data_IF_307367748236
#
_entry.id   IF_307367748236
#
_cell.length_a   1.000
_cell.length_b   1.000
_cell.length_c   1.000
_cell.angle_alpha   90.00
_cell.angle_beta   90.00
_cell.angle_gamma   90.00
#
_symmetry.space_group_name_H-M   'P 1'
#
loop_
_entity.id
_entity.type
_entity.pdbx_description
1 polymer ?
#
# COMPACT_ATOMS: atom_id res chain seq x y z
N UNK A 1 83.25 17.71 36.73
CA UNK A 1 81.68 18.11 35.62
C UNK A 1 80.63 16.72 35.70
N UNK A 2 79.38 16.51 36.28
CA UNK A 2 79.14 15.86 35.86
C UNK A 2 77.56 16.16 35.40
N UNK A 3 77.13 15.74 34.05
CA UNK A 3 76.02 16.46 33.29
C UNK A 3 74.91 15.41 33.54
N UNK A 4 74.08 16.25 34.17
CA UNK A 4 72.06 15.09 34.30
C UNK A 4 71.32 15.28 32.91
N UNK A 5 71.13 14.27 32.63
CA UNK A 5 70.11 14.02 31.49
C UNK A 5 68.98 13.53 32.10
N UNK A 6 67.87 14.73 31.76
CA UNK A 6 66.41 14.18 32.83
C UNK A 6 65.77 13.67 31.16
N UNK A 7 65.54 12.37 31.11
CA UNK A 7 64.70 11.77 30.19
C UNK A 7 62.88 12.04 30.80
N UNK A 8 62.05 12.43 29.81
CA UNK A 8 61.01 12.77 29.94
C UNK A 8 59.88 11.89 29.84
N UNK A 9 59.44 10.80 30.02
CA UNK A 9 58.49 9.99 29.56
C UNK A 9 57.30 10.29 29.49
N UNK A 10 56.49 10.96 28.60
CA UNK A 10 55.09 11.34 28.03
C UNK A 10 54.28 10.38 27.69
N UNK A 11 53.52 10.01 28.59
CA UNK A 11 52.52 8.81 28.50
C UNK A 11 51.48 9.68 27.86
N UNK A 12 51.01 8.88 26.80
CA UNK A 12 49.89 9.72 25.88
C UNK A 12 49.06 8.81 26.42
N UNK A 13 48.00 8.98 27.24
CA UNK A 13 46.40 8.20 26.92
C UNK A 13 45.67 8.67 25.58
N UNK A 14 45.88 7.53 25.18
CA UNK A 14 44.67 7.64 23.25
C UNK A 14 43.32 7.16 24.08
N UNK A 15 42.30 8.29 24.28
CA UNK A 15 40.81 7.93 24.90
C UNK A 15 40.97 7.29 23.57
N UNK A 16 40.55 5.88 22.93
CA UNK A 16 39.96 5.19 21.93
C UNK A 16 38.67 5.23 22.70
N UNK A 17 37.59 6.50 22.14
CA UNK A 17 36.21 6.29 22.16
C UNK A 17 35.90 5.14 21.07
N UNK A 18 35.66 3.59 21.36
CA UNK A 18 34.85 2.74 20.82
C UNK A 18 33.60 3.09 20.79
N UNK A 19 32.79 3.51 19.84
CA UNK A 19 31.69 3.78 19.47
C UNK A 19 30.96 2.28 19.82
N UNK A 20 29.82 2.62 20.55
CA UNK A 20 29.12 1.24 20.87
C UNK A 20 28.02 1.17 19.93
N UNK A 21 28.09 0.72 18.59
CA UNK A 21 27.24 0.45 17.70
C UNK A 21 26.02 -0.22 18.73
N UNK A 22 24.62 0.34 19.26
CA UNK A 22 23.52 0.02 19.74
C UNK A 22 22.28 -0.35 18.48
N UNK A 23 22.59 -1.56 17.64
CA UNK A 23 21.64 -2.10 17.17
C UNK A 23 20.89 -2.23 17.93
N UNK A 24 19.92 -1.40 18.65
CA UNK A 24 18.52 -1.03 19.21
C UNK A 24 17.39 -1.74 18.23
N UNK A 25 16.81 -2.75 18.48
CA UNK A 25 15.62 -2.80 17.28
C UNK A 25 14.51 -2.55 17.98
N UNK A 26 13.25 -2.09 17.18
CA UNK A 26 12.28 -1.36 17.39
C UNK A 26 10.93 -2.51 17.67
N UNK A 27 10.38 -2.42 19.25
CA UNK A 27 9.34 -3.23 19.80
C UNK A 27 8.37 -2.26 19.31
N UNK A 28 7.35 -3.65 18.99
CA UNK A 28 5.98 -3.46 18.77
C UNK A 28 5.43 -3.89 20.11
N UNK A 29 4.00 -3.73 20.42
CA UNK A 29 3.16 -5.15 20.97
C UNK A 29 1.86 -5.04 20.66
N UNK A 30 1.28 -6.31 20.40
CA UNK A 30 0.02 -6.36 19.85
C UNK A 30 -0.77 -5.50 20.95
N UNK A 31 -2.18 -5.82 20.67
CA UNK A 31 -3.47 -5.19 21.29
C UNK A 31 -3.41 -7.35 22.27
N UNK A 32 -3.39 -8.12 21.72
CA UNK A 32 -3.13 -8.98 22.66
C UNK A 32 -1.91 -9.33 23.39
N UNK A 33 -1.18 -8.61 23.29
CA UNK A 33 -0.10 -8.31 24.50
C UNK A 33 1.50 -9.16 23.93
N UNK A 34 1.71 -9.42 22.48
CA UNK A 34 2.41 -10.15 22.16
C UNK A 34 3.44 -8.71 21.54
N UNK A 35 4.86 -9.44 21.78
CA UNK A 35 5.94 -8.58 21.20
C UNK A 35 6.05 -8.79 19.96
N UNK A 36 7.20 -7.86 19.05
CA UNK A 36 7.04 -8.23 18.05
C UNK A 36 8.71 -7.20 17.94
N UNK A 37 9.67 -7.44 18.20
CA UNK A 37 10.91 -7.22 18.20
C UNK A 37 11.77 -7.05 16.28
N UNK A 38 11.91 -5.84 15.55
CA UNK A 38 12.29 -5.90 14.27
C UNK A 38 13.93 -4.78 14.55
N UNK A 39 14.75 -5.63 13.83
CA UNK A 39 16.03 -5.34 14.09
C UNK A 39 15.92 -4.92 12.28
N UNK A 40 16.73 -3.42 12.16
CA UNK A 40 17.66 -3.37 11.14
C UNK A 40 18.80 -3.68 10.79
N UNK A 41 19.50 -3.93 9.98
CA UNK A 41 20.76 -3.75 9.73
C UNK A 41 21.35 -2.89 8.12
N UNK A 42 22.22 -1.95 8.07
CA UNK A 42 22.54 -1.34 7.36
C UNK A 42 23.58 -2.00 6.63
N UNK A 43 23.93 -2.19 5.11
CA UNK A 43 25.46 -2.38 4.84
C UNK A 43 26.15 -0.76 4.66
N UNK A 44 27.03 -0.92 4.24
CA UNK A 44 28.06 0.08 4.75
C UNK A 44 27.70 1.21 3.31
N UNK A 45 26.86 1.15 2.04
CA UNK A 45 26.48 1.37 1.77
C UNK A 45 25.20 2.13 1.87
N UNK A 46 24.12 1.85 3.05
CA UNK A 46 23.12 2.39 3.06
C UNK A 46 21.66 1.96 2.26
N UNK A 47 22.48 1.49 1.30
CA UNK A 47 21.07 1.53 -0.45
C UNK A 47 20.89 -0.18 0.55
N UNK A 48 21.26 -1.02 0.97
CA UNK A 48 20.67 -2.15 0.81
C UNK A 48 20.79 -2.75 2.70
N UNK A 49 19.59 -3.22 3.18
CA UNK A 49 19.62 -3.40 4.38
C UNK A 49 18.97 -5.17 4.66
N UNK A 50 19.38 -5.41 5.89
CA UNK A 50 19.02 -6.59 6.17
C UNK A 50 18.21 -6.60 7.09
N UNK A 51 17.09 -7.30 7.40
CA UNK A 51 15.47 -6.78 8.34
C UNK A 51 15.82 -8.15 9.15
N UNK A 52 15.37 -8.46 10.52
CA UNK A 52 15.33 -9.46 11.51
C UNK A 52 13.78 -9.05 12.19
N UNK A 53 13.11 -10.05 12.12
CA UNK A 53 11.80 -9.78 12.90
C UNK A 53 11.37 -11.17 14.04
N UNK A 54 11.16 -10.76 14.88
CA UNK A 54 11.23 -11.62 16.08
C UNK A 54 10.11 -11.57 16.72
N UNK A 55 9.06 -12.61 16.56
CA UNK A 55 7.75 -12.82 17.80
C UNK A 55 8.13 -13.33 19.03
N UNK A 56 7.82 -12.80 20.16
CA UNK A 56 7.42 -13.29 21.30
C UNK A 56 6.64 -13.63 22.38
N UNK A 57 6.52 -14.61 22.99
CA UNK A 57 5.13 -14.64 24.06
C UNK A 57 3.97 -15.09 22.95
N UNK A 58 4.38 -15.84 21.96
CA UNK A 58 3.45 -16.61 21.37
C UNK A 58 3.14 -18.10 21.57
N UNK A 59 2.33 -19.02 21.00
CA UNK A 59 2.68 -20.84 21.24
C UNK A 59 4.12 -20.64 20.57
N UNK A 60 4.37 -20.15 19.43
CA UNK A 60 5.43 -20.65 19.03
C UNK A 60 6.16 -19.51 18.69
N UNK A 61 6.93 -18.83 19.16
CA UNK A 61 7.88 -17.61 18.70
C UNK A 61 8.79 -18.03 17.03
N UNK A 62 8.47 -16.74 16.57
CA UNK A 62 8.83 -16.87 15.11
C UNK A 62 10.35 -16.34 14.56
N UNK A 63 10.99 -16.20 13.98
CA UNK A 63 12.09 -15.54 13.44
C UNK A 63 12.29 -15.27 11.96
N UNK A 64 12.31 -14.27 11.55
CA UNK A 64 12.10 -14.33 9.95
C UNK A 64 13.64 -13.42 9.61
N UNK A 65 13.93 -13.44 8.52
CA UNK A 65 15.35 -12.53 8.44
C UNK A 65 15.11 -12.27 6.48
N UNK A 66 14.75 -11.07 6.11
CA UNK A 66 15.07 -10.61 5.17
C UNK A 66 16.40 -10.13 4.57
N UNK A 67 16.81 -10.46 3.32
CA UNK A 67 17.90 -9.84 2.97
C UNK A 67 18.10 -8.62 2.16
N UNK A 68 19.00 -8.09 1.37
CA UNK A 68 19.23 -7.27 0.13
C UNK A 68 17.59 -6.28 -0.21
N UNK A 69 16.80 -6.01 0.68
CA UNK A 69 15.89 -5.12 0.76
C UNK A 69 16.15 -3.70 1.34
N UNK A 70 15.35 -2.89 0.88
CA UNK A 70 15.26 -1.46 0.64
C UNK A 70 14.98 -1.01 2.29
N UNK A 71 15.88 -0.04 2.73
CA UNK A 71 15.53 0.36 4.39
C UNK A 71 14.39 0.89 4.69
N UNK A 72 13.97 0.25 5.51
CA UNK A 72 12.58 0.80 6.76
C UNK A 72 12.20 1.97 6.76
N UNK A 73 11.24 2.72 5.74
CA UNK A 73 10.96 3.99 6.11
C UNK A 73 9.95 4.00 7.60
N UNK A 74 8.71 2.81 7.79
CA UNK A 74 8.29 2.91 8.80
C UNK A 74 7.46 1.63 9.15
N UNK A 75 6.78 1.08 10.14
CA UNK A 75 6.28 -0.15 10.35
C UNK A 75 4.97 0.42 11.21
N UNK A 76 3.82 -0.40 11.16
CA UNK A 76 2.34 -0.71 12.19
C UNK A 76 1.58 -1.67 12.38
N UNK A 77 1.51 -1.76 13.31
CA UNK A 77 0.36 -2.71 13.49
C UNK A 77 -1.08 -2.34 13.33
N UNK A 78 -1.72 -3.25 12.44
CA UNK A 78 -3.01 -3.17 11.97
C UNK A 78 -3.94 -4.78 12.29
N UNK A 79 -5.30 -4.90 12.21
CA UNK A 79 -6.18 -5.76 11.85
C UNK A 79 -7.17 -5.53 11.02
N UNK A 80 -6.41 -5.89 9.59
CA UNK A 80 -6.97 -5.74 8.71
C UNK A 80 -8.45 -6.34 8.36
N UNK A 81 -8.00 -8.16 8.53
CA UNK A 81 -9.23 -9.06 8.74
C UNK A 81 -9.86 -8.78 9.99
N UNK A 82 -10.20 -7.77 10.97
CA UNK A 82 -10.94 -7.94 11.66
C UNK A 82 -11.19 -8.93 12.86
N UNK A 83 -9.95 -9.94 13.07
CA UNK A 83 -9.98 -10.89 14.05
C UNK A 83 -9.82 -10.89 14.97
N UNK A 84 -9.48 -9.71 15.34
CA UNK A 84 -8.73 -9.29 16.90
C UNK A 84 -7.28 -9.76 17.24
N UNK A 85 -6.47 -9.92 16.03
CA UNK A 85 -5.13 -10.42 16.45
C UNK A 85 -4.43 -9.56 15.13
N UNK A 86 -3.73 -8.44 15.72
CA UNK A 86 -2.79 -7.54 14.97
C UNK A 86 -2.18 -7.95 13.77
N UNK A 87 -1.54 -7.79 12.62
CA UNK A 87 -0.27 -8.00 11.35
C UNK A 87 0.35 -6.58 12.07
N UNK A 88 1.43 -7.04 11.55
CA UNK A 88 2.71 -6.01 11.22
C UNK A 88 3.01 -5.79 9.69
N UNK A 89 2.57 -4.51 9.26
CA UNK A 89 3.06 -3.65 8.23
C UNK A 89 4.57 -3.51 8.32
N UNK A 90 5.59 -3.55 7.47
CA UNK A 90 6.14 -3.13 7.11
C UNK A 90 7.15 -2.39 6.15
N UNK A 91 7.14 -0.82 5.82
CA UNK A 91 6.96 0.00 4.72
C UNK A 91 8.74 -0.07 4.40
N UNK A 92 9.00 -0.18 2.88
CA UNK A 92 10.44 0.13 3.27
C UNK A 92 10.14 1.22 2.03
N UNK A 93 11.65 1.96 1.85
CA UNK A 93 11.81 2.97 0.59
C UNK A 93 12.68 2.28 -0.13
N UNK A 94 13.06 2.75 -1.66
CA UNK A 94 14.19 2.67 -2.60
C UNK A 94 14.73 4.30 -2.11
N UNK A 95 16.62 4.43 -2.16
CA UNK A 95 17.10 5.64 -1.98
C UNK A 95 16.92 6.22 -3.66
N UNK A 96 16.32 5.33 -4.47
CA UNK A 96 16.74 5.72 -5.55
C UNK A 96 15.55 7.09 -6.19
N UNK A 97 16.08 8.03 -7.07
CA UNK A 97 14.51 8.91 -7.47
C UNK A 97 13.27 8.71 -7.48
N UNK A 98 12.94 7.58 -7.79
CA UNK A 98 11.71 7.27 -8.05
C UNK A 98 11.05 6.84 -6.61
N UNK A 99 11.72 6.43 -5.09
CA UNK A 99 11.24 6.77 -3.88
C UNK A 99 10.36 5.70 -3.98
N UNK A 100 10.43 4.24 -4.67
CA UNK A 100 9.15 3.28 -4.79
C UNK A 100 9.05 2.54 -3.65
N UNK A 101 8.21 2.57 -3.04
CA UNK A 101 7.86 1.29 -1.56
C UNK A 101 7.41 -0.05 -1.66
N UNK A 102 7.58 -0.39 -0.77
CA UNK A 102 7.61 -1.78 -0.80
C UNK A 102 7.15 -1.94 0.54
N UNK A 103 6.47 -3.45 0.66
CA UNK A 103 5.54 -3.78 2.33
C UNK A 103 5.92 -5.08 2.09
N UNK A 104 6.54 -5.39 3.46
CA UNK A 104 6.23 -6.81 3.94
C UNK A 104 5.61 -6.93 5.38
N UNK A 105 4.83 -8.05 4.90
CA UNK A 105 3.83 -8.00 5.92
C UNK A 105 4.39 -9.67 6.83
N UNK A 106 3.25 -9.26 8.08
CA UNK A 106 3.17 -10.79 8.71
C UNK A 106 2.21 -10.62 9.39
N UNK A 107 1.05 -11.93 9.09
CA UNK A 107 -0.05 -12.01 10.06
C UNK A 107 -0.04 -13.01 11.05
N UNK A 108 -0.84 -12.88 12.22
CA UNK A 108 -1.00 -13.51 13.73
C UNK A 108 -1.77 -14.41 13.08
N UNK A 109 -1.24 -15.92 13.48
CA UNK A 109 -2.23 -17.17 13.22
C UNK A 109 -3.03 -17.27 14.31
N UNK A 110 -3.77 -16.25 15.27
CA UNK A 110 -4.19 -16.53 16.82
C UNK A 110 -3.56 -16.55 17.88
N UNK A 111 -2.32 -15.83 17.82
CA UNK A 111 -1.05 -15.60 18.79
C UNK A 111 -0.44 -17.14 18.70
N UNK A 112 -0.49 -17.49 17.59
CA UNK A 112 0.38 -19.45 17.78
C UNK A 112 1.64 -19.13 16.53
N UNK A 113 1.60 -18.25 15.67
CA UNK A 113 2.50 -17.89 15.02
C UNK A 113 2.49 -17.09 14.11
N UNK A 114 3.63 -16.69 13.59
CA UNK A 114 3.39 -15.67 12.18
C UNK A 114 3.49 -16.40 11.28
N UNK A 115 2.74 -15.85 10.08
CA UNK A 115 2.60 -15.82 8.55
C UNK A 115 3.11 -14.99 7.44
N UNK A 116 3.82 -15.07 6.53
CA UNK A 116 4.40 -14.07 5.55
C UNK A 116 2.54 -13.63 4.80
N UNK A 117 2.38 -12.74 4.88
CA UNK A 117 1.39 -11.68 3.88
C UNK A 117 2.01 -11.58 2.58
N UNK A 118 1.48 -11.97 1.70
CA UNK A 118 1.68 -12.09 0.21
C UNK A 118 0.87 -10.80 -0.47
N UNK A 119 1.61 -10.80 -0.88
CA UNK A 119 1.60 -9.02 -2.15
C UNK A 119 1.33 -9.65 -3.32
N UNK A 120 0.26 -8.63 -4.18
CA UNK A 120 0.12 -9.06 -5.13
C UNK A 120 1.02 -8.72 -6.18
N UNK A 121 2.00 -9.24 -7.10
CA UNK A 121 2.80 -9.22 -7.98
C UNK A 121 1.69 -8.11 -9.34
N UNK A 122 2.61 -7.09 -9.43
CA UNK A 122 2.15 -6.24 -10.95
C UNK A 122 3.05 -6.75 -12.11
N UNK A 123 1.91 -7.03 -12.77
CA UNK A 123 2.17 -7.45 -14.19
C UNK A 123 2.49 -6.27 -15.26
N UNK A 124 2.81 -6.88 -16.34
CA UNK A 124 3.30 -5.62 -17.40
C UNK A 124 1.70 -5.06 -17.60
N UNK A 125 0.83 -6.03 -18.07
CA UNK A 125 -0.93 -5.32 -18.37
C UNK A 125 -1.55 -3.98 -17.42
N UNK A 126 -0.74 -4.49 -15.64
CA UNK A 126 -1.49 -3.58 -14.67
C UNK A 126 -0.54 -1.97 -15.25
N UNK A 127 0.46 -1.93 -15.93
CA UNK A 127 1.24 -0.97 -16.13
C UNK A 127 0.74 -0.34 -17.93
N UNK A 128 -0.26 -1.08 -18.91
CA UNK A 128 -0.62 -0.86 -20.05
C UNK A 128 -1.85 0.57 -20.20
N UNK A 129 -2.42 1.20 -21.05
CA UNK A 129 -3.27 1.85 -21.23
C UNK A 129 -4.53 1.30 -20.86
N UNK A 130 -4.99 1.90 -19.29
CA UNK A 130 -6.72 1.38 -19.04
C UNK A 130 -6.05 0.75 -17.95
N UNK A 131 -4.41 0.08 -17.35
CA UNK A 131 -4.32 -0.33 -16.36
C UNK A 131 -4.38 0.12 -14.94
N UNK A 132 -4.04 -0.71 -14.26
CA UNK A 132 -4.11 -0.61 -12.53
C UNK A 132 -3.14 0.47 -12.28
N UNK A 133 -2.19 0.99 -12.72
CA UNK A 133 -1.01 1.26 -12.79
C UNK A 133 -0.50 2.35 -13.90
N UNK A 134 -1.45 2.34 -14.46
CA UNK A 134 -0.86 3.55 -16.01
C UNK A 134 -0.48 4.46 -15.49
N UNK A 135 0.95 5.12 -16.08
CA UNK A 135 1.49 6.21 -15.65
C UNK A 135 2.64 6.48 -14.41
N UNK A 136 2.38 4.75 -14.10
CA UNK A 136 3.31 4.77 -12.56
C UNK A 136 4.47 5.02 -13.25
N UNK A 137 5.56 5.86 -11.75
CA UNK A 137 6.82 5.98 -11.48
C UNK A 137 7.51 5.60 -9.89
N UNK A 138 6.63 5.48 -8.95
CA UNK A 138 6.69 5.43 -7.95
C UNK A 138 6.43 6.45 -6.88
N UNK A 139 7.14 7.04 -6.18
CA UNK A 139 6.56 8.01 -5.41
C UNK A 139 5.19 7.53 -4.35
N UNK A 140 4.99 5.95 -4.43
CA UNK A 140 4.48 5.47 -3.39
C UNK A 140 4.56 6.27 -1.87
N UNK A 141 3.19 6.26 -1.38
CA UNK A 141 2.70 6.04 0.02
C UNK A 141 1.58 5.07 0.70
N UNK A 142 2.26 4.52 1.14
CA UNK A 142 1.36 3.34 1.97
C UNK A 142 0.72 3.86 3.41
N UNK A 143 -0.60 3.63 3.58
CA UNK A 143 -0.91 3.58 4.88
C UNK A 143 -2.19 2.99 4.95
N UNK A 144 -2.82 2.75 6.18
CA UNK A 144 -3.98 2.26 6.64
C UNK A 144 -5.12 3.47 6.61
N UNK A 145 -6.22 2.63 5.92
CA UNK A 145 -7.80 3.12 6.19
C UNK A 145 -8.34 2.45 6.75
N UNK A 146 -9.09 2.75 7.64
CA UNK A 146 -9.83 1.44 8.48
C UNK A 146 -9.60 0.51 8.64
N UNK A 147 -10.32 -0.80 7.82
CA UNK A 147 -9.85 -2.41 7.48
C UNK A 147 -9.24 -2.40 6.19
N UNK A 148 -8.30 -1.26 5.43
CA UNK A 148 -7.42 -1.63 4.10
C UNK A 148 -6.10 -1.14 4.53
N UNK A 149 -5.69 -1.84 3.82
CA UNK A 149 -3.91 -1.23 3.46
C UNK A 149 -4.54 -0.30 1.60
N UNK A 150 -4.28 1.36 1.62
CA UNK A 150 -3.91 1.75 0.70
C UNK A 150 -2.83 2.22 0.33
N UNK A 151 -2.27 2.02 -0.85
CA UNK A 151 -1.16 2.46 -1.84
C UNK A 151 -1.52 3.65 -2.63
N UNK A 152 -1.00 4.64 -2.30
CA UNK A 152 -1.53 6.17 -3.07
C UNK A 152 -0.53 6.38 -3.97
N UNK A 153 -0.07 6.94 -5.01
CA UNK A 153 1.03 7.53 -5.84
C UNK A 153 0.33 8.40 -7.14
N UNK A 154 1.46 9.47 -7.59
CA UNK A 154 1.01 10.45 -8.53
C UNK A 154 0.93 9.49 -9.62
N UNK A 155 0.04 10.05 -10.68
CA UNK A 155 -0.01 9.60 -12.21
C UNK A 155 1.25 10.47 -12.82
N UNK A 156 1.90 9.67 -14.02
CA UNK A 156 3.07 10.73 -15.05
C UNK A 156 1.96 10.68 -16.15
N UNK A 157 1.82 12.00 -17.18
CA UNK A 157 1.58 11.68 -18.18
C UNK A 157 3.06 11.54 -19.37
N UNK A 158 2.47 11.92 -20.49
CA UNK A 158 3.57 12.20 -21.90
C UNK A 158 4.63 13.17 -21.05
N UNK A 159 5.51 13.27 -21.24
CA UNK A 159 6.38 14.30 -20.94
C UNK A 159 6.35 15.19 -19.61
N UNK A 160 5.76 14.71 -19.15
CA UNK A 160 6.36 14.58 -17.35
C UNK A 160 7.77 14.48 -17.14
N UNK A 161 8.13 15.38 -16.10
CA UNK A 161 9.01 14.66 -15.21
C UNK A 161 9.06 14.23 -13.96
N UNK A 162 10.50 13.35 -13.86
CA UNK A 162 10.47 12.86 -12.09
C UNK A 162 9.60 13.57 -11.11
N UNK A 163 9.91 14.45 -10.59
CA UNK A 163 9.59 15.76 -9.72
C UNK A 163 8.34 16.66 -10.31
N UNK A 164 7.42 16.30 -11.70
CA UNK A 164 6.88 16.66 -11.59
C UNK A 164 5.31 16.52 -12.55
N UNK A 165 4.75 15.35 -11.62
CA UNK A 165 4.02 14.25 -12.23
C UNK A 165 2.46 15.62 -12.49
N UNK A 166 2.08 15.13 -13.98
CA UNK A 166 0.12 16.12 -13.69
C UNK A 166 -0.67 15.50 -14.32
N UNK A 167 -0.73 14.51 -14.08
CA UNK A 167 -1.76 12.81 -14.04
C UNK A 167 -2.63 13.09 -12.85
N UNK A 168 -2.55 13.45 -11.73
CA UNK A 168 -3.29 13.65 -10.67
C UNK A 168 -2.38 12.34 -9.57
N UNK A 169 -3.31 11.75 -8.77
CA UNK A 169 -2.71 11.07 -7.83
C UNK A 169 -4.37 9.60 -7.91
N UNK A 170 -3.37 8.43 -8.23
CA UNK A 170 -3.98 7.19 -7.97
C UNK A 170 -4.28 6.62 -6.73
N UNK A 171 -5.10 6.01 -6.08
CA UNK A 171 -5.02 5.11 -4.87
C UNK A 171 -5.68 3.64 -5.04
N UNK A 172 -5.04 2.61 -4.82
CA UNK A 172 -5.29 1.39 -4.95
C UNK A 172 -5.56 0.85 -3.71
N UNK A 173 -6.89 0.73 -3.12
CA UNK A 173 -7.06 0.24 -1.75
C UNK A 173 -6.67 -1.69 -2.24
N UNK A 174 -6.28 -2.34 -0.96
CA UNK A 174 -6.14 -3.75 -0.42
C UNK A 174 -6.58 -4.41 0.68
N UNK A 175 -7.61 -5.54 0.48
CA UNK A 175 -8.34 -6.31 1.34
C UNK A 175 -7.00 -7.63 2.14
N UNK A 176 -7.05 -7.61 2.98
CA UNK A 176 -6.12 -8.65 4.23
C UNK A 176 -7.78 -10.12 3.63
N UNK A 177 -6.60 -10.81 2.86
CA UNK A 177 -7.67 -12.32 2.90
C UNK A 177 -6.59 -13.43 3.01
N UNK A 178 -7.78 -14.48 3.58
CA UNK A 178 -7.09 -15.89 3.90
C UNK A 178 -6.87 -16.76 2.47
N UNK A 179 -5.90 -17.04 1.95
CA UNK A 179 -5.37 -18.15 0.81
C UNK A 179 -5.58 -19.50 1.19
N UNK A 180 -5.03 -20.31 0.32
CA UNK A 180 -4.80 -21.73 0.67
C UNK A 180 -4.08 -22.09 1.45
N UNK A 181 -2.63 -21.51 1.59
CA UNK A 181 -1.62 -21.66 2.82
C UNK A 181 -1.00 -20.15 3.24
N UNK A 182 -1.67 -19.16 3.15
CA UNK A 182 -1.16 -18.15 3.22
C UNK A 182 -1.88 -16.87 3.28
N UNK A 183 -1.69 -15.73 4.33
CA UNK A 183 -2.65 -14.33 4.40
C UNK A 183 -2.15 -13.82 2.66
N UNK A 184 -3.35 -13.34 2.50
CA UNK A 184 -2.99 -12.27 1.04
C UNK A 184 -3.84 -10.93 0.45
N UNK A 185 -2.79 -9.96 0.55
CA UNK A 185 -3.02 -8.90 -0.20
C UNK A 185 -4.23 -8.58 -1.24
N UNK A 186 -5.30 -8.49 -0.98
CA UNK A 186 -6.20 -8.42 -2.83
C UNK A 186 -6.11 -7.23 -3.01
N UNK A 187 -6.32 -6.32 -4.25
CA UNK A 187 -7.09 -5.18 -5.08
C UNK A 187 -8.60 -5.00 -4.49
N UNK A 188 -8.88 -4.20 -4.04
CA UNK A 188 -10.55 -4.35 -3.76
C UNK A 188 -11.09 -3.47 -4.88
N UNK A 189 -11.89 -4.75 -5.61
CA UNK A 189 -12.16 -4.53 -6.93
C UNK A 189 -13.69 -3.95 -7.02
N UNK A 190 -14.16 -3.85 -5.74
CA UNK A 190 -15.78 -3.27 -4.90
C UNK A 190 -16.27 -2.35 -3.95
N UNK A 191 -16.58 -1.83 -4.20
CA UNK A 191 -16.93 -0.81 -3.03
C UNK A 191 -18.51 -0.50 -2.68
N UNK A 192 -18.91 -0.64 -2.05
CA UNK A 192 -20.11 -0.69 -0.87
C UNK A 192 -20.28 1.03 -0.30
N UNK A 193 -21.19 1.29 -1.58
CA UNK A 193 -21.15 3.07 -1.85
C UNK A 193 -22.56 3.54 -1.81
N UNK A 194 -23.25 4.13 -1.00
CA UNK A 194 -24.26 5.03 -1.40
C UNK A 194 -24.27 6.08 -2.26
N UNK A 195 -25.34 5.88 -3.44
CA UNK A 195 -25.58 6.18 -4.66
C UNK A 195 -26.52 7.03 -4.85
N UNK A 196 -26.40 7.86 -6.08
CA UNK A 196 -27.83 8.60 -6.63
C UNK A 196 -27.80 8.43 -8.07
N UNK A 197 -29.01 7.12 -8.19
CA UNK A 197 -29.37 7.13 -9.79
C UNK A 197 -29.60 8.41 -10.56
N UNK A 198 -29.10 8.42 -11.31
CA UNK A 198 -29.22 9.88 -12.69
C UNK A 198 -29.29 9.01 -13.97
N UNK A 199 -30.42 9.21 -14.08
CA UNK A 199 -31.06 8.56 -15.71
C UNK A 199 -31.53 10.09 -16.52
N UNK A 200 -30.83 10.39 -18.05
CA UNK A 200 -31.13 11.01 -18.85
C UNK A 200 -31.07 10.23 -20.39
N UNK A 201 -30.72 11.38 -21.15
CA UNK A 201 -31.23 10.54 -22.72
C UNK A 201 -29.79 10.44 -23.26
N UNK A 202 -28.66 10.84 -22.73
CA UNK A 202 -26.91 10.56 -22.89
C UNK A 202 -26.45 9.15 -22.11
N UNK A 203 -27.52 8.87 -20.48
CA UNK A 203 -27.45 7.37 -20.34
C UNK A 203 -27.96 7.35 -19.06
N UNK A 204 -27.37 6.02 -18.02
CA UNK A 204 -27.70 6.40 -16.45
C UNK A 204 -26.04 5.99 -16.16
N UNK A 205 -26.39 6.96 -15.02
CA UNK A 205 -25.39 7.33 -14.10
C UNK A 205 -24.86 6.82 -12.77
N UNK A 206 -24.57 6.92 -12.09
CA UNK A 206 -24.47 7.18 -10.45
C UNK A 206 -23.55 8.32 -10.09
N UNK A 207 -24.27 8.94 -9.38
CA UNK A 207 -23.83 10.14 -8.59
C UNK A 207 -23.09 9.67 -7.04
N UNK A 208 -21.76 10.01 -6.91
CA UNK A 208 -21.35 9.50 -5.21
C UNK A 208 -20.36 10.77 -5.51
N UNK A 209 -20.55 11.29 -3.99
CA UNK A 209 -19.48 12.23 -3.62
C UNK A 209 -19.29 13.37 -4.60
N UNK A 210 -20.75 14.05 -4.69
CA UNK A 210 -20.65 14.84 -5.97
C UNK A 210 -20.00 14.91 -7.50
N UNK A 211 -19.42 13.74 -7.80
CA UNK A 211 -19.44 12.94 -8.99
C UNK A 211 -19.53 12.15 -9.91
N UNK A 212 -20.04 12.47 -10.92
CA UNK A 212 -21.15 11.27 -11.66
C UNK A 212 -19.69 10.43 -12.36
N UNK A 213 -20.76 8.83 -12.24
CA UNK A 213 -20.04 7.69 -12.97
C UNK A 213 -21.07 7.01 -13.86
N UNK A 214 -20.24 6.81 -15.21
CA UNK A 214 -21.23 6.20 -16.27
C UNK A 214 -21.28 4.63 -15.88
N UNK A 215 -22.62 4.28 -15.92
CA UNK A 215 -23.31 3.07 -15.65
C UNK A 215 -23.24 1.52 -17.10
N UNK A 216 -22.28 1.35 -16.93
CA UNK A 216 -21.78 0.20 -18.18
C UNK A 216 -22.42 -1.12 -18.36
N UNK A 217 -23.21 -1.18 -17.31
CA UNK A 217 -24.10 -2.36 -17.45
C UNK A 217 -26.19 -2.10 -16.74
N UNK A 218 -26.46 -0.17 -17.61
CA UNK A 218 -27.22 0.09 -17.37
C UNK A 218 -29.02 -0.70 -17.24
N UNK A 219 -28.90 -1.83 -17.64
CA UNK A 219 -29.88 -2.77 -17.83
C UNK A 219 -30.60 -3.17 -16.23
N UNK A 220 -29.98 -3.33 -15.54
CA UNK A 220 -30.13 -3.84 -14.12
C UNK A 220 -31.12 -2.39 -13.33
N UNK A 221 -31.18 -1.23 -13.90
CA UNK A 221 -31.14 0.08 -12.72
C UNK A 221 -33.08 0.15 -13.30
N UNK A 222 -33.84 -0.55 -13.87
CA UNK A 222 -34.95 0.17 -14.67
C UNK A 222 -35.86 0.79 -13.45
N UNK A 223 -36.10 0.40 -12.59
CA UNK A 223 -36.96 -0.14 -10.98
C UNK A 223 -36.51 0.53 -10.12
N UNK A 224 -35.65 1.10 -9.83
CA UNK A 224 -34.38 0.98 -8.43
C UNK A 224 -34.89 2.72 -7.84
N UNK A 225 -34.90 2.99 -7.05
CA UNK A 225 -35.14 4.25 -6.18
C UNK A 225 -33.60 5.20 -6.06
N UNK A 226 -34.09 6.68 -6.43
CA UNK A 226 -33.05 7.33 -6.53
C UNK A 226 -31.67 7.44 -5.66
N UNK A 227 -32.45 6.60 -4.48
CA UNK A 227 -31.14 6.31 -3.32
C UNK A 227 -30.99 5.23 -3.11
N UNK A 228 -30.11 4.42 -3.02
CA UNK A 228 -29.39 2.65 -2.84
C UNK A 228 -28.38 3.42 -2.92
N UNK A 229 -27.77 1.72 -2.23
CA UNK A 229 -26.37 1.18 -1.70
C UNK A 229 -26.20 0.59 -2.96
N UNK A 230 -25.51 0.13 -3.40
CA UNK A 230 -24.75 -0.37 -4.81
C UNK A 230 -23.37 -0.30 -4.42
N UNK A 231 -22.97 -2.00 -4.36
CA UNK A 231 -21.76 -2.35 -5.16
C UNK A 231 -21.39 -2.18 -6.32
N UNK A 232 -20.31 -1.39 -6.37
CA UNK A 232 -19.93 -1.00 -7.52
C UNK A 232 -18.47 -1.45 -7.91
N UNK A 233 -17.86 -1.87 -8.94
CA UNK A 233 -16.67 -2.14 -9.90
C UNK A 233 -16.14 -1.12 -10.66
N UNK A 234 -15.42 0.00 -10.36
CA UNK A 234 -14.65 0.77 -11.21
C UNK A 234 -13.99 0.24 -12.59
N UNK A 235 -14.36 0.64 -13.74
CA UNK A 235 -13.65 0.50 -15.18
C UNK A 235 -13.35 1.77 -16.00
N UNK A 236 -12.53 1.17 -17.07
CA UNK A 236 -12.52 2.25 -17.80
C UNK A 236 -13.37 2.39 -18.76
N UNK A 237 -13.47 3.84 -18.61
CA UNK A 237 -14.54 4.18 -19.85
C UNK A 237 -14.37 3.75 -21.58
N UNK A 238 -13.18 3.65 -21.49
CA UNK A 238 -13.40 2.74 -23.04
C UNK A 238 -13.60 1.38 -23.04
N UNK A 239 -13.31 0.76 -22.12
CA UNK A 239 -14.46 -1.07 -21.89
C UNK A 239 -15.61 -0.72 -21.58
N UNK A 240 -15.85 0.60 -21.59
CA UNK A 240 -17.47 0.82 -21.02
C UNK A 240 -18.35 0.70 -23.11
N UNK A 241 -18.52 -0.17 -23.53
CA UNK A 241 -19.69 -0.65 -24.44
C UNK A 241 -20.45 -0.02 -24.43
N UNK A 242 -21.62 0.72 -24.91
CA UNK A 242 -22.72 0.83 -24.43
C UNK A 242 -23.52 0.66 -26.01
N UNK A 243 -24.76 -0.31 -25.99
CA UNK A 243 -25.26 -0.38 -27.60
C UNK A 243 -25.38 0.89 -28.31
N UNK A 244 -24.53 0.60 -29.65
CA UNK A 244 -25.05 1.93 -30.47
C UNK A 244 -27.01 2.26 -30.46
N UNK A 245 -27.60 2.97 -30.10
CA UNK A 245 -28.79 3.11 -30.18
C UNK A 245 -28.57 4.41 -30.85
N UNK A 246 -29.00 4.64 -32.50
CA UNK A 246 -29.94 5.58 -33.12
C UNK A 246 -30.86 6.34 -32.29
N UNK A 247 -30.63 7.43 -31.32
CA UNK A 247 -30.93 8.15 -30.85
C UNK A 247 -30.09 9.38 -30.65
N UNK A 248 -30.46 10.25 -31.56
CA UNK A 248 -29.50 11.82 -31.83
C UNK A 248 -29.78 12.17 -30.31
N UNK A 249 -29.38 11.86 -28.91
CA UNK A 249 -29.18 12.98 -27.93
C UNK A 249 -28.28 13.78 -28.21
N UNK A 250 -28.39 15.33 -28.02
CA UNK A 250 -27.77 16.54 -28.33
C UNK A 250 -27.16 16.68 -27.20
N UNK A 251 -27.43 15.89 -26.42
CA UNK A 251 -26.78 16.57 -24.37
C UNK A 251 -25.82 15.67 -23.87
N UNK A 252 -25.07 16.48 -23.76
CA UNK A 252 -23.75 15.16 -22.82
C UNK A 252 -23.64 16.03 -21.36
N UNK A 253 -23.99 14.66 -20.48
CA UNK A 253 -23.60 14.66 -19.63
C UNK A 253 -22.50 14.56 -19.16
N UNK A 254 -21.59 15.20 -18.26
CA UNK A 254 -20.60 15.21 -17.58
C UNK A 254 -20.46 14.11 -16.65
N UNK A 255 -18.82 13.14 -16.65
CA UNK A 255 -18.58 12.54 -15.50
C UNK A 255 -17.17 12.25 -15.71
N UNK A 256 -17.00 11.62 -14.50
CA UNK A 256 -15.43 11.87 -14.29
C UNK A 256 -14.62 10.07 -14.24
N UNK A 257 -15.92 9.48 -15.24
CA UNK A 257 -15.51 7.07 -15.26
C UNK A 257 -16.74 7.35 -15.18
N UNK A 258 -16.17 5.48 -15.26
CA UNK A 258 -17.24 4.93 -15.41
C UNK A 258 -17.48 3.67 -14.35
N UNK A 259 -18.35 2.58 -14.80
CA UNK A 259 -18.85 1.54 -12.96
C UNK A 259 -19.56 0.25 -14.06
N UNK A 260 -19.33 -0.40 -13.13
CA UNK A 260 -20.49 -1.71 -12.96
C UNK A 260 -21.03 -1.77 -11.98
N UNK A 261 -22.19 -1.83 -11.75
CA UNK A 261 -22.88 -2.23 -10.87
C UNK A 261 -23.13 -3.78 -10.40
N UNK A 262 -22.57 -4.34 -9.18
CA UNK A 262 -22.76 -5.54 -9.08
C UNK A 262 -23.99 -6.50 -8.22
N UNK A 263 -24.30 -5.43 -7.28
CA UNK A 263 -25.46 -5.52 -6.47
C UNK A 263 -26.22 -4.16 -6.26
N UNK A 264 -27.31 -3.85 -5.69
CA UNK A 264 -27.88 -2.98 -5.36
C UNK A 264 -29.25 -3.19 -4.73
N UNK A 265 -28.87 -2.59 -3.43
CA UNK A 265 -29.96 -2.28 -2.41
C UNK A 265 -30.70 -1.37 -1.91
#
# INVERSE_FOLDING_TARGET
MKKFFLITFIFTFSLGCKAQNHHHGKELITKTGKKIVVTETHSDSESMTSLTIQTNGLENDDSFVLKDIDPVKFMQLADLDQNGFEEIYIITQAVGSGSYQNIIGYASNNDKSFTPIYFPELTDTDFDKGGLFEGYMGHDSFFIQKDKLVRKFPIYLENDTNNNPTGGEKEISYLLKQGEASWQLQVQKTYNEKVLIVRDCSGTYIRMNEWDYKVCNDTTLVNIKNDAFAKISFIDINKCKLPEKVAVCMLYHEHVGAVKILEIH
#
